data_IF_645202986561
#
_entry.id   IF_645202986561
#
_cell.length_a   1.000
_cell.length_b   1.000
_cell.length_c   1.000
_cell.angle_alpha   90.00
_cell.angle_beta   90.00
_cell.angle_gamma   90.00
#
_symmetry.space_group_name_H-M   'P 1'
#
loop_
_entity.id
_entity.type
_entity.pdbx_description
1 polymer ?
#
# COMPACT_ATOMS: atom_id res chain seq x y z
N UNK A 1 -9.22 17.15 -15.67
CA UNK A 1 -8.00 16.86 -14.45
C UNK A 1 -6.93 16.11 -15.08
N UNK A 2 -5.65 16.24 -14.31
CA UNK A 2 -4.83 15.52 -14.50
C UNK A 2 -5.06 14.69 -13.68
N UNK A 3 -5.12 13.15 -14.26
CA UNK A 3 -4.66 11.95 -13.79
C UNK A 3 -3.39 12.08 -13.03
N UNK A 4 -3.09 12.06 -11.27
CA UNK A 4 -1.86 11.90 -10.56
C UNK A 4 -1.34 10.70 -11.20
N UNK A 5 -0.08 10.62 -11.52
CA UNK A 5 0.77 9.53 -11.29
C UNK A 5 1.16 8.70 -10.72
N UNK A 6 0.75 7.60 -10.06
CA UNK A 6 0.53 7.06 -8.45
C UNK A 6 1.70 6.12 -8.68
N UNK A 7 2.22 5.56 -8.01
CA UNK A 7 3.00 4.05 -8.31
C UNK A 7 3.21 4.01 -6.34
N UNK A 8 2.32 2.58 -6.33
CA UNK A 8 2.52 2.00 -4.88
C UNK A 8 3.29 0.96 -4.55
N UNK A 9 4.12 0.80 -4.08
CA UNK A 9 5.55 0.01 -3.86
C UNK A 9 4.74 -1.07 -2.55
N UNK A 10 4.07 -2.16 -2.59
CA UNK A 10 2.65 -2.99 -1.23
C UNK A 10 3.48 -4.04 -1.44
N UNK A 11 3.04 -4.76 -0.18
CA UNK A 11 3.34 -6.29 -0.24
C UNK A 11 1.69 -6.78 -0.99
N UNK A 12 2.49 -8.09 -1.16
CA UNK A 12 1.05 -8.93 -1.43
C UNK A 12 0.08 -9.15 -0.47
N UNK A 13 0.59 -9.75 0.91
CA UNK A 13 -0.38 -9.96 1.94
C UNK A 13 0.27 -9.08 3.14
N UNK A 14 -0.69 -7.57 3.08
CA UNK A 14 -0.20 -7.03 4.05
C UNK A 14 -1.59 -5.99 4.48
N UNK A 15 -2.26 -5.55 6.05
CA UNK A 15 -3.45 -4.86 6.05
C UNK A 15 -2.96 -3.48 5.45
N UNK A 16 -1.80 -2.67 5.78
CA UNK A 16 -1.65 -1.34 5.64
C UNK A 16 -1.27 -1.00 4.03
N UNK A 17 -1.07 -2.32 2.94
CA UNK A 17 -0.97 -2.26 1.49
C UNK A 17 -2.61 -2.77 0.90
N UNK A 18 -3.20 -3.20 1.78
CA UNK A 18 -5.18 -3.62 1.51
C UNK A 18 -5.46 -2.06 1.62
N UNK A 19 -4.95 -1.35 2.97
CA UNK A 19 -5.79 0.14 3.00
C UNK A 19 -5.39 0.91 2.16
N UNK A 20 -4.19 1.02 1.26
CA UNK A 20 -3.92 1.81 -0.04
C UNK A 20 -4.74 1.26 -1.32
N UNK A 21 -4.63 0.26 -1.36
CA UNK A 21 -5.79 -0.45 -2.67
C UNK A 21 -7.07 0.12 -2.24
N UNK A 22 -8.00 0.05 -1.23
CA UNK A 22 -8.86 0.07 -0.54
C UNK A 22 -9.16 1.67 -1.61
N UNK A 23 -8.27 2.63 -0.95
CA UNK A 23 -8.49 4.08 -0.95
C UNK A 23 -8.17 4.21 -2.40
N UNK A 24 -7.61 3.61 -3.09
CA UNK A 24 -7.41 3.68 -4.46
C UNK A 24 -8.67 3.02 -5.70
N UNK A 25 -9.17 1.90 -4.69
CA UNK A 25 -10.71 1.41 -5.21
C UNK A 25 -11.40 2.43 -5.55
N UNK A 26 -11.85 3.15 -3.78
CA UNK A 26 -12.96 4.09 -3.73
C UNK A 26 -12.56 5.17 -4.63
N UNK A 27 -11.24 5.43 -4.86
CA UNK A 27 -11.75 6.67 -5.68
C UNK A 27 -11.46 6.39 -7.19
N UNK A 28 -11.31 5.38 -7.98
CA UNK A 28 -11.45 4.81 -9.55
C UNK A 28 -10.11 5.30 -9.76
N UNK A 29 -8.90 5.41 -9.29
CA UNK A 29 -7.38 5.85 -9.38
C UNK A 29 -6.56 5.26 -10.13
N UNK A 30 -6.10 5.07 -11.44
CA UNK A 30 -5.00 4.59 -11.91
C UNK A 30 -3.84 5.06 -11.25
N UNK A 31 -3.06 3.20 -10.49
CA UNK A 31 -1.81 3.64 -9.57
C UNK A 31 -1.25 2.42 -10.77
N UNK A 32 -0.01 2.23 -10.65
CA UNK A 32 0.77 1.21 -10.58
C UNK A 32 1.47 0.16 -9.62
N UNK A 33 0.93 -0.64 -9.28
CA UNK A 33 1.17 -1.92 -8.07
C UNK A 33 2.54 -1.94 -8.56
N UNK A 34 3.75 -1.93 -7.89
CA UNK A 34 5.16 -2.79 -7.38
C UNK A 34 5.00 -3.89 -6.34
N UNK A 35 4.72 -5.04 -6.14
CA UNK A 35 4.92 -6.37 -5.68
C UNK A 35 6.26 -6.42 -5.26
N UNK A 36 6.98 -5.44 -3.71
CA UNK A 36 7.88 -5.91 -3.43
C UNK A 36 8.14 -7.46 -2.57
N UNK A 37 7.29 -8.05 -2.35
CA UNK A 37 7.30 -9.34 -1.96
C UNK A 37 7.80 -10.43 -3.40
N UNK A 38 6.88 -9.92 -4.43
CA UNK A 38 7.32 -11.14 -5.68
C UNK A 38 8.58 -10.40 -6.40
N UNK A 39 8.82 -9.39 -6.37
CA UNK A 39 10.06 -9.13 -7.14
C UNK A 39 11.02 -8.20 -6.35
N UNK A 40 12.18 -8.52 -6.04
CA UNK A 40 13.27 -7.88 -5.27
C UNK A 40 14.02 -6.42 -5.58
N UNK A 41 14.17 -6.85 -7.05
CA UNK A 41 13.71 -4.86 -7.59
C UNK A 41 13.43 -4.27 -7.67
N UNK A 42 11.66 -4.38 -6.68
CA UNK A 42 11.30 -3.35 -6.19
C UNK A 42 11.40 -2.76 -4.99
N UNK A 43 11.06 -4.04 -4.54
CA UNK A 43 11.85 -3.40 -3.26
C UNK A 43 13.15 -2.44 -3.26
N UNK A 44 14.18 -3.08 -3.66
CA UNK A 44 15.83 -2.35 -4.00
C UNK A 44 14.78 -0.47 -4.46
N UNK A 45 14.45 -0.61 -5.59
CA UNK A 45 13.68 0.44 -6.12
C UNK A 45 13.07 1.52 -5.16
N UNK A 46 12.06 1.18 -4.01
CA UNK A 46 11.24 1.61 -3.02
C UNK A 46 12.41 1.95 -2.26
N UNK A 47 13.74 1.03 -1.80
CA UNK A 47 14.07 1.50 -0.71
C UNK A 47 15.25 2.49 -1.06
N UNK A 48 15.35 2.60 -2.24
CA UNK A 48 16.36 3.95 -2.43
C UNK A 48 15.33 5.23 -3.00
N UNK A 49 14.17 5.02 -3.22
CA UNK A 49 13.20 6.61 -3.22
C UNK A 49 12.79 6.76 -2.20
N UNK A 50 12.92 5.70 -1.08
CA UNK A 50 12.00 6.49 -0.07
C UNK A 50 12.91 6.35 1.34
N UNK A 51 14.28 5.89 0.85
CA UNK A 51 15.42 5.75 2.16
C UNK A 51 15.38 4.60 3.25
N UNK A 52 14.00 4.41 3.11
CA UNK A 52 13.20 3.32 4.41
C UNK A 52 13.49 1.88 3.89
N UNK A 53 13.39 0.50 4.52
CA UNK A 53 13.02 -0.90 4.10
C UNK A 53 11.24 -1.01 4.64
N UNK A 54 10.67 0.37 5.04
CA UNK A 54 9.39 0.09 5.45
C UNK A 54 8.74 0.08 4.10
N UNK A 55 7.44 -0.41 4.30
CA UNK A 55 5.78 -0.82 3.42
C UNK A 55 4.74 -0.55 3.97
N UNK A 56 3.66 -0.24 3.39
CA UNK A 56 4.04 0.28 2.20
C UNK A 56 4.19 1.98 1.64
N UNK A 57 5.13 1.95 0.60
CA UNK A 57 5.28 3.60 -0.07
C UNK A 57 4.63 3.42 -1.05
N UNK A 58 4.31 5.31 -1.68
CA UNK A 58 3.58 5.40 -2.68
C UNK A 58 4.41 6.91 -2.95
N UNK A 59 4.77 6.69 -4.26
CA UNK A 59 5.19 7.82 -5.17
C UNK A 59 3.44 8.26 -6.04
N UNK A 60 3.80 9.57 -5.33
CA UNK A 60 2.53 10.32 -6.44
C UNK A 60 3.11 11.84 -7.18
N UNK A 61 2.97 11.92 -8.21
CA UNK A 61 3.77 12.94 -8.95
C UNK A 61 4.89 12.94 -8.73
N UNK A 62 6.33 12.15 -8.58
CA UNK A 62 7.13 12.30 -7.91
C UNK A 62 7.65 12.64 -6.61
N UNK A 63 6.49 12.82 -5.61
CA UNK A 63 6.48 12.92 -4.61
C UNK A 63 6.04 11.45 -3.60
N UNK A 64 7.33 10.84 -3.06
CA UNK A 64 7.47 9.78 -2.18
C UNK A 64 7.02 9.72 -0.87
N UNK A 65 5.76 8.97 -0.71
CA UNK A 65 4.94 9.36 0.79
C UNK A 65 5.42 7.74 1.20
N UNK A 66 6.25 7.83 2.02
CA UNK A 66 6.98 6.42 2.74
C UNK A 66 6.66 6.24 4.29
N UNK A 67 6.02 4.71 4.54
CA UNK A 67 5.22 4.49 5.57
C UNK A 67 3.83 4.77 5.89
N UNK A 68 3.10 5.04 4.96
CA UNK A 68 1.80 5.80 5.07
C UNK A 68 1.31 4.87 4.96
N UNK A 69 -0.52 5.08 5.90
CA UNK A 69 -1.71 4.37 6.01
C UNK A 69 -2.64 4.93 4.07
N UNK A 70 -3.72 3.81 4.18
CA UNK A 70 -4.56 4.25 3.19
C UNK A 70 -5.12 5.57 3.57
N UNK A 71 -5.65 5.68 4.60
CA UNK A 71 -6.27 6.72 5.21
C UNK A 71 -5.68 8.11 4.78
N UNK A 72 -4.23 8.31 5.18
CA UNK A 72 -2.93 9.05 5.26
C UNK A 72 -2.81 9.53 3.94
N UNK A 73 -2.59 8.53 3.31
CA UNK A 73 -2.67 8.89 1.53
C UNK A 73 -3.64 9.10 1.02
N UNK A 74 -5.29 9.16 0.88
CA UNK A 74 -6.24 9.67 0.82
C UNK A 74 -6.02 11.32 1.55
N UNK A 75 -6.09 11.65 2.52
CA UNK A 75 -5.52 12.92 3.14
C UNK A 75 -4.79 13.73 2.40
N UNK A 76 -3.53 13.46 2.30
CA UNK A 76 -2.75 14.40 1.37
C UNK A 76 -2.93 14.21 0.30
N UNK A 77 -3.21 13.34 -0.26
CA UNK A 77 -4.11 13.77 -1.62
C UNK A 77 -5.58 14.71 -1.70
N UNK A 78 -6.28 14.37 -0.92
CA UNK A 78 -7.01 16.05 -0.98
C UNK A 78 -6.70 17.34 -1.10
N UNK A 79 -5.47 17.12 0.24
CA UNK A 79 -4.88 18.46 0.41
C UNK A 79 -4.16 18.82 -0.22
N UNK A 80 -3.38 18.37 -1.52
CA UNK A 80 -2.90 18.67 -2.50
C UNK A 80 -3.85 18.78 -3.59
N UNK A 81 -4.74 19.16 -3.53
CA UNK A 81 -6.19 19.05 -4.82
C UNK A 81 -5.78 18.02 -5.94
N UNK A 82 -5.34 16.63 -5.62
CA UNK A 82 -5.46 15.47 -6.38
C UNK A 82 -6.78 14.84 -6.11
N UNK A 83 -7.53 15.13 -5.18
CA UNK A 83 -8.65 14.26 -5.36
C UNK A 83 -9.70 15.28 -4.46
N UNK A 84 -10.95 14.90 -4.41
CA UNK A 84 -11.81 15.62 -3.78
C UNK A 84 -12.49 14.56 -2.72
N UNK A 85 -12.06 14.98 -1.39
CA UNK A 85 -12.93 14.67 -0.26
C UNK A 85 -13.98 13.72 -0.93
N UNK A 86 -14.04 12.48 -0.35
CA UNK A 86 -15.35 11.22 -0.70
C UNK A 86 -16.22 11.02 0.53
N UNK A 87 -17.01 11.03 1.19
CA UNK A 87 -17.50 10.44 2.20
C UNK A 87 -18.10 8.81 2.21
N UNK A 88 -17.72 8.31 0.77
CA UNK A 88 -17.84 7.18 0.60
C UNK A 88 -17.32 5.80 1.41
N UNK A 89 -17.87 4.68 2.11
CA UNK A 89 -16.76 4.14 2.57
C UNK A 89 -15.90 3.02 2.04
N UNK A 90 -14.77 3.19 2.36
CA UNK A 90 -13.79 2.39 1.70
C UNK A 90 -14.04 0.67 2.09
N UNK A 91 -13.96 -0.21 0.92
CA UNK A 91 -14.64 -1.78 0.90
C UNK A 91 -13.24 -2.17 1.61
N UNK A 92 -12.25 -1.73 2.35
CA UNK A 92 -11.50 -2.15 3.32
C UNK A 92 -11.17 -1.27 4.70
N UNK A 93 -10.21 -1.73 5.74
CA UNK A 93 -9.84 -1.03 6.48
C UNK A 93 -8.84 -0.69 6.06
N UNK A 94 -8.96 0.97 6.68
CA UNK A 94 -7.99 1.82 5.40
C UNK A 94 -6.47 2.45 6.26
N UNK A 95 -6.94 2.06 7.92
CA UNK A 95 -6.47 2.68 8.75
C UNK A 95 -6.24 1.14 9.91
N UNK A 96 -6.06 0.07 9.70
CA UNK A 96 -5.54 -1.02 10.53
C UNK A 96 -4.32 -1.27 9.98
N UNK A 97 -3.69 -1.52 11.54
CA UNK A 97 -1.55 -2.10 11.33
C UNK A 97 -2.42 -3.63 11.18
N UNK A 98 -1.14 -4.09 10.39
CA UNK A 98 -0.79 -5.32 10.30
C UNK A 98 -0.61 -5.92 11.67
N UNK A 99 -0.91 -6.59 12.99
CA UNK A 99 -0.82 -7.32 13.97
C UNK A 99 0.39 -7.90 14.03
N UNK A 100 0.97 -7.74 15.17
CA UNK A 100 2.55 -8.17 15.88
C UNK A 100 2.47 -10.02 15.09
N UNK A 101 1.19 -10.64 15.26
CA UNK A 101 1.11 -11.87 14.71
C UNK A 101 1.14 -12.00 13.14
N UNK A 102 0.71 -10.96 12.51
CA UNK A 102 0.68 -11.25 11.31
C UNK A 102 2.15 -10.39 11.14
N UNK A 103 2.63 -9.67 11.42
CA UNK A 103 4.12 -9.19 11.13
C UNK A 103 5.34 -10.59 11.48
N UNK A 104 4.91 -11.42 12.41
CA UNK A 104 5.85 -12.62 12.51
C UNK A 104 5.63 -13.99 11.38
N UNK A 105 4.10 -13.93 11.26
CA UNK A 105 4.10 -14.69 9.89
C UNK A 105 4.32 -14.49 8.29
N UNK A 106 4.56 -13.21 8.16
CA UNK A 106 5.46 -12.68 7.28
C UNK A 106 6.63 -13.09 7.42
N UNK A 107 7.91 -12.78 8.58
CA UNK A 107 9.12 -12.96 8.59
C UNK A 107 8.93 -14.00 8.52
N UNK A 108 8.40 -14.80 8.81
CA UNK A 108 8.81 -16.49 8.73
C UNK A 108 8.48 -16.94 7.67
N UNK A 109 8.23 -16.37 6.33
CA UNK A 109 7.99 -16.39 4.61
C UNK A 109 7.13 -17.67 4.36
N UNK A 110 5.88 -18.08 5.59
CA UNK A 110 5.15 -19.42 5.21
C UNK A 110 4.08 -18.52 4.53
N UNK A 111 4.18 -18.73 3.02
CA UNK A 111 3.20 -18.85 2.22
C UNK A 111 3.15 -20.55 2.11
N UNK A 112 1.70 -20.81 2.23
CA UNK A 112 1.07 -21.93 2.09
C UNK A 112 0.97 -23.01 2.39
N UNK A 113 0.85 -23.52 3.27
CA UNK A 113 0.46 -24.55 4.08
C UNK A 113 -0.81 -25.08 4.70
N UNK A 114 -2.17 -25.32 3.70
CA UNK A 114 -3.22 -25.69 4.00
C UNK A 114 -3.33 -27.67 3.57
N UNK A 115 -2.88 -28.09 4.01
CA UNK A 115 -3.88 -29.44 3.78
C UNK A 115 -4.12 -30.04 5.24
N UNK A 116 -4.96 -30.30 5.36
CA UNK A 116 -6.11 -30.94 6.12
C UNK A 116 -5.24 -32.85 7.03
N UNK A 117 -5.59 -32.41 8.35
CA UNK A 117 -5.78 -33.87 9.07
C UNK A 117 -6.23 -35.20 8.39
N UNK A 118 -5.38 -36.16 8.29
CA UNK A 118 -5.89 -37.44 8.40
C UNK A 118 -5.22 -38.54 9.49
#
# INVERSE_FOLDING_TARGET
MQTPKITAYLKTYCGWSEGIRAIFRKYDLAYEEKDIIKNPAFRWEMEQKSGQPLSPCVEVNGTMLADISGEEVERWMTENGLLNLSDAPADAPTNSACTDAQHAAMAAGQVGTLKFVG
#
